data_IF_548150447277
#
_entry.id   IF_548150447277
#
_cell.length_a   1.000
_cell.length_b   1.000
_cell.length_c   1.000
_cell.angle_alpha   90.00
_cell.angle_beta   90.00
_cell.angle_gamma   90.00
#
_symmetry.space_group_name_H-M   'P 1'
#
loop_
_entity.id
_entity.type
_entity.pdbx_description
1 polymer ?
#
# COMPACT_ATOMS: atom_id res chain seq x y z
N UNK A 1 28.43 -6.39 -10.39
CA UNK A 1 27.93 -5.13 -10.94
C UNK A 1 26.02 -5.46 -10.71
N UNK A 2 25.43 -5.83 -9.83
CA UNK A 2 24.04 -5.41 -9.39
C UNK A 2 23.64 -4.13 -8.60
N UNK A 3 24.20 -3.23 -8.78
CA UNK A 3 24.39 -2.03 -7.88
C UNK A 3 22.95 -1.30 -7.33
N UNK A 4 21.99 -1.85 -8.34
CA UNK A 4 21.12 -0.81 -8.74
C UNK A 4 19.68 -1.78 -7.92
N UNK A 5 20.13 -3.22 -8.11
CA UNK A 5 19.66 -4.13 -7.23
C UNK A 5 19.59 -4.18 -5.81
N UNK A 6 20.79 -4.35 -5.08
CA UNK A 6 21.21 -3.75 -3.93
C UNK A 6 20.80 -2.53 -3.39
N UNK A 7 20.85 -1.74 -4.13
CA UNK A 7 20.09 -0.34 -3.51
C UNK A 7 18.74 -0.33 -3.15
N UNK A 8 17.75 -1.02 -4.53
CA UNK A 8 16.54 -1.52 -4.08
C UNK A 8 16.07 -2.13 -2.37
N UNK A 9 16.91 -3.63 -2.35
CA UNK A 9 16.56 -4.15 -1.35
C UNK A 9 16.79 -3.36 -0.21
N UNK A 10 17.50 -2.79 -0.35
CA UNK A 10 18.30 -1.32 0.89
C UNK A 10 16.80 -0.49 1.20
N UNK A 11 16.64 -0.31 0.26
CA UNK A 11 15.13 0.48 0.47
C UNK A 11 13.82 -0.01 1.17
N UNK A 12 14.35 -1.52 0.21
CA UNK A 12 12.70 -2.17 0.85
C UNK A 12 13.03 -2.89 2.23
N UNK A 13 14.37 -3.01 2.80
CA UNK A 13 14.55 -3.12 4.13
C UNK A 13 14.65 -2.14 4.98
N UNK A 14 14.79 -1.03 4.61
CA UNK A 14 14.70 0.30 5.24
C UNK A 14 13.82 1.19 5.63
N UNK A 15 12.98 0.62 4.77
CA UNK A 15 11.15 0.78 5.01
C UNK A 15 10.33 -0.10 5.95
N UNK A 16 10.92 -1.22 6.04
CA UNK A 16 10.80 -2.34 7.01
C UNK A 16 11.47 -1.52 8.84
N UNK A 17 12.88 -1.39 8.69
CA UNK A 17 13.95 -0.94 9.78
C UNK A 17 13.32 -0.33 11.25
N UNK A 18 12.04 -0.18 10.90
CA UNK A 18 11.40 0.62 12.65
C UNK A 18 11.32 2.28 12.13
N UNK A 19 10.62 2.91 10.90
CA UNK A 19 10.33 4.17 10.50
C UNK A 19 8.82 3.60 10.52
N UNK A 20 8.55 5.08 10.48
CA UNK A 20 6.70 5.01 10.64
C UNK A 20 6.46 4.91 9.38
N UNK A 21 5.17 4.87 9.03
CA UNK A 21 4.59 3.97 8.02
C UNK A 21 4.49 4.89 6.48
N UNK A 22 5.03 6.79 7.05
CA UNK A 22 5.08 7.54 6.01
C UNK A 22 6.35 7.29 5.79
N UNK A 23 7.42 7.57 6.44
CA UNK A 23 8.89 7.29 6.17
C UNK A 23 9.02 5.85 5.05
N UNK A 24 8.52 5.15 5.63
CA UNK A 24 8.85 3.43 5.38
C UNK A 24 8.05 3.91 3.99
N UNK A 25 6.91 4.68 3.06
CA UNK A 25 6.78 4.46 1.73
C UNK A 25 7.34 5.40 1.09
N UNK A 26 8.23 6.24 1.99
CA UNK A 26 9.12 7.61 0.87
C UNK A 26 10.07 6.63 0.29
N UNK A 27 10.89 5.53 1.16
CA UNK A 27 11.77 4.86 0.98
C UNK A 27 11.30 3.65 -0.23
N UNK A 28 10.22 3.21 0.49
CA UNK A 28 9.78 1.83 -0.89
C UNK A 28 9.56 2.91 -2.21
N UNK A 29 8.80 4.50 -2.15
CA UNK A 29 8.99 4.76 -3.50
C UNK A 29 9.77 4.76 -4.13
N UNK A 30 11.07 4.70 -3.58
CA UNK A 30 12.41 4.75 -4.80
C UNK A 30 12.69 3.94 -5.36
N UNK A 31 12.55 2.19 -4.83
CA UNK A 31 12.86 1.21 -5.19
C UNK A 31 12.46 1.17 -6.83
N UNK A 32 10.69 1.25 -7.40
CA UNK A 32 10.84 1.14 -8.68
C UNK A 32 11.63 1.96 -9.90
N UNK A 33 11.85 3.12 -9.33
CA UNK A 33 13.51 3.27 -10.24
C UNK A 33 14.55 3.01 -10.45
N UNK A 34 14.84 2.08 -9.17
CA UNK A 34 16.05 1.36 -9.07
C UNK A 34 16.23 0.18 -9.55
N UNK A 35 15.24 -0.80 -9.68
CA UNK A 35 14.80 -2.09 -9.96
C UNK A 35 12.84 -1.98 -10.02
N UNK A 36 12.66 -2.05 -11.21
CA UNK A 36 11.57 -1.96 -11.42
C UNK A 36 10.57 -3.56 -11.16
N UNK A 37 11.90 -4.50 -11.51
CA UNK A 37 10.94 -5.75 -11.10
C UNK A 37 11.87 -6.38 -9.77
N UNK A 38 11.38 -5.30 -8.89
CA UNK A 38 11.73 -6.03 -7.25
C UNK A 38 10.38 -6.65 -6.65
N UNK A 39 10.45 -7.62 -6.60
CA UNK A 39 9.43 -8.28 -6.56
C UNK A 39 8.94 -8.42 -4.71
N UNK A 40 8.16 -8.70 -4.67
CA UNK A 40 7.07 -8.11 -3.44
C UNK A 40 7.19 -6.50 -3.13
N UNK A 41 7.33 -5.31 -4.11
CA UNK A 41 7.98 -4.17 -3.61
C UNK A 41 6.04 -3.96 -3.73
N UNK A 42 5.03 -4.26 -5.07
CA UNK A 42 3.98 -3.75 -5.07
C UNK A 42 2.92 -3.75 -3.75
N UNK A 43 2.88 -5.12 -3.09
CA UNK A 43 2.58 -5.54 -1.62
C UNK A 43 2.95 -4.45 -0.98
N UNK A 44 4.05 -4.34 -0.72
CA UNK A 44 5.02 -3.51 0.64
C UNK A 44 4.42 -1.95 0.31
N UNK A 45 4.10 -1.83 -0.63
CA UNK A 45 3.50 -0.49 -0.91
C UNK A 45 2.10 -0.47 -0.45
N UNK A 46 1.51 -1.07 -0.73
CA UNK A 46 -0.22 -1.70 -0.34
C UNK A 46 -0.32 -1.59 0.62
N UNK A 47 0.47 -2.30 1.64
CA UNK A 47 -0.06 -2.79 3.27
C UNK A 47 0.55 -0.85 3.57
N UNK A 48 1.76 -0.48 3.00
CA UNK A 48 2.19 0.66 3.66
C UNK A 48 0.88 1.95 3.77
N UNK A 49 0.33 1.69 2.47
CA UNK A 49 -1.04 2.48 2.37
C UNK A 49 -2.07 1.92 3.17
N UNK A 50 -2.36 1.11 3.70
CA UNK A 50 -3.38 1.18 4.42
C UNK A 50 -2.84 1.50 6.01
N UNK A 51 -1.86 1.02 6.36
CA UNK A 51 -1.37 1.32 8.10
C UNK A 51 -1.26 2.99 8.21
N UNK A 52 -0.78 3.82 6.79
CA UNK A 52 -0.77 5.34 7.08
C UNK A 52 -2.51 5.94 6.71
N UNK A 53 -3.26 5.06 6.18
CA UNK A 53 -4.71 5.22 5.88
C UNK A 53 -5.58 4.98 6.95
N UNK A 54 -5.29 3.92 7.80
CA UNK A 54 -6.12 3.80 9.56
C UNK A 54 -5.47 4.46 10.08
N UNK A 55 -3.78 5.02 10.61
CA UNK A 55 -3.52 5.85 11.26
C UNK A 55 -3.95 7.78 11.43
N UNK A 56 -4.35 7.45 9.91
CA UNK A 56 -4.86 9.26 9.67
C UNK A 56 -6.28 9.36 9.92
N UNK A 57 -6.97 9.52 11.36
CA UNK A 57 -8.06 10.22 11.50
C UNK A 57 -8.24 11.09 11.46
N UNK A 58 -9.37 11.64 11.03
CA UNK A 58 -10.26 13.30 10.86
C UNK A 58 -10.69 13.16 11.68
N UNK A 59 -10.45 14.42 12.50
CA UNK A 59 -11.72 14.61 13.32
C UNK A 59 -11.99 13.25 14.68
N UNK A 60 -10.69 12.50 14.55
CA UNK A 60 -11.29 11.35 15.59
C UNK A 60 -12.09 9.88 14.74
N UNK A 61 -12.51 10.07 13.22
CA UNK A 61 -12.93 9.09 12.52
C UNK A 61 -11.72 8.51 11.49
N UNK A 62 -12.16 7.10 11.17
CA UNK A 62 -11.46 7.03 10.42
C UNK A 62 -11.51 6.92 8.76
N UNK A 63 -10.41 7.77 7.69
CA UNK A 63 -10.60 7.86 6.32
C UNK A 63 -11.38 7.04 5.45
N UNK A 64 -12.59 6.79 5.47
CA UNK A 64 -13.02 5.33 4.78
C UNK A 64 -12.57 5.82 3.16
N UNK A 65 -12.65 6.79 2.87
CA UNK A 65 -12.16 7.34 1.49
C UNK A 65 -10.86 6.82 0.98
N UNK A 66 -9.95 7.03 2.07
CA UNK A 66 -8.63 6.25 1.74
C UNK A 66 -8.15 5.34 2.25
N UNK A 67 -9.19 4.22 2.79
CA UNK A 67 -9.33 2.78 2.97
C UNK A 67 -9.58 2.44 1.40
N UNK A 68 -10.70 2.49 1.38
CA UNK A 68 -10.91 1.80 0.31
C UNK A 68 -10.16 2.56 -1.09
N UNK A 69 -9.62 3.03 -1.05
CA UNK A 69 -8.64 4.00 -1.94
C UNK A 69 -9.57 4.96 -3.41
N UNK A 70 -10.24 5.27 -2.77
CA UNK A 70 -11.43 6.08 -3.75
C UNK A 70 -10.98 7.85 -3.64
N UNK A 71 -11.90 8.58 -4.24
CA UNK A 71 -11.55 9.70 -4.37
C UNK A 71 -12.57 10.25 -3.04
N UNK A 72 -12.67 11.40 -2.27
CA UNK A 72 -14.11 11.69 -1.59
C UNK A 72 -15.23 12.00 -2.27
N UNK A 73 -15.22 12.46 -3.77
CA UNK A 73 -16.29 12.65 -4.51
C UNK A 73 -16.68 11.15 -5.45
N UNK A 74 -16.39 10.15 -5.00
CA UNK A 74 -16.67 9.17 -5.63
C UNK A 74 -17.87 8.35 -5.66
N UNK A 75 -18.31 8.26 -7.01
CA UNK A 75 -20.14 7.79 -7.32
C UNK A 75 -19.92 6.35 -6.51
N UNK A 76 -21.14 5.67 -5.52
CA UNK A 76 -21.40 4.82 -5.45
C UNK A 76 -21.32 2.97 -6.01
N UNK A 77 -20.96 3.35 -7.42
CA UNK A 77 -20.62 2.43 -8.13
C UNK A 77 -18.50 1.86 -7.92
N UNK A 78 -18.25 3.36 -7.88
CA UNK A 78 -16.46 3.36 -7.84
C UNK A 78 -16.53 2.74 -6.52
N UNK A 79 -16.93 3.12 -5.42
CA UNK A 79 -16.86 2.98 -3.81
C UNK A 79 -17.07 1.47 -3.78
N UNK A 80 -18.52 0.95 -4.33
CA UNK A 80 -18.80 -0.48 -4.48
C UNK A 80 -17.44 -1.38 -5.20
N UNK A 81 -16.79 -0.84 -6.42
CA UNK A 81 -15.95 -2.00 -7.25
C UNK A 81 -15.06 -2.15 -6.31
N UNK A 82 -14.15 -0.44 -5.22
CA UNK A 82 -12.92 -0.62 -4.50
C UNK A 82 -13.38 -1.66 -3.17
N UNK A 83 -14.42 -1.48 -2.57
CA UNK A 83 -14.74 -2.29 -1.64
C UNK A 83 -14.94 -4.09 -2.12
N UNK A 84 -15.49 -4.31 -3.49
CA UNK A 84 -15.60 -5.72 -3.52
C UNK A 84 -14.24 -6.02 -3.36
N UNK A 85 -12.81 -5.17 -4.05
CA UNK A 85 -11.91 -5.49 -4.75
C UNK A 85 -11.10 -6.04 -2.81
N UNK A 86 -11.09 -4.54 -2.33
CA UNK A 86 -10.70 -5.39 -0.88
C UNK A 86 -11.22 -6.72 -0.12
N UNK A 87 -12.23 -6.65 -0.16
CA UNK A 87 -12.97 -7.95 0.33
C UNK A 87 -12.25 -9.15 -0.06
N UNK A 88 -12.14 -8.61 -0.76
CA UNK A 88 -11.53 -10.13 -1.89
C UNK A 88 -10.42 -10.48 -1.66
N UNK A 89 -9.27 -9.13 -1.28
CA UNK A 89 -8.00 -9.30 -0.91
C UNK A 89 -8.10 -10.08 0.49
N UNK A 90 -8.92 -9.26 1.06
CA UNK A 90 -8.75 -9.78 2.70
C UNK A 90 -9.21 -11.39 3.00
N UNK A 91 -10.71 -11.57 2.34
CA UNK A 91 -11.02 -12.94 2.24
C UNK A 91 -9.95 -13.82 2.15
N UNK A 92 -9.59 -14.84 2.79
CA UNK A 92 -8.45 -15.65 2.42
C UNK A 92 -8.87 -16.73 1.74
N UNK A 93 -8.27 -16.04 0.68
CA UNK A 93 -8.86 -17.39 -1.08
C UNK A 93 -9.78 -17.86 -1.64
N UNK A 94 -10.40 -17.20 -1.97
CA UNK A 94 -11.68 -17.97 -2.89
C UNK A 94 -12.53 -18.96 -1.67
N UNK A 95 -13.53 -19.08 -1.65
CA UNK A 95 -14.53 -19.86 -1.85
C UNK A 95 -14.67 -19.89 -3.24
N UNK A 96 -14.65 -20.61 -3.93
CA UNK A 96 -15.32 -21.37 -5.62
C UNK A 96 -16.53 -21.76 -4.77
N UNK A 97 -17.61 -21.18 -5.54
CA UNK A 97 -18.46 -22.38 -5.42
C UNK A 97 -18.38 -23.72 -6.28
#
# INVERSE_FOLDING_TARGET
MDCNKDEAIRAKELAVAGMDAVGAKRFALKAPNLYPELDGLPQLLATLDEYISADKKINGEVDWYRVLAVQPFADEDTIRKHYRKLALFFIPTKINL
#
